data_IF_670181956730
#
_entry.id   IF_670181956730
#
_cell.length_a   1.000
_cell.length_b   1.000
_cell.length_c   1.000
_cell.angle_alpha   90.00
_cell.angle_beta   90.00
_cell.angle_gamma   90.00
#
_symmetry.space_group_name_H-M   'P 1'
#
loop_
_entity.id
_entity.type
_entity.pdbx_description
1 polymer ?
#
# COMPACT_ATOMS: atom_id res chain seq x y z
N UNK A 1 -3.59 4.51 -16.50
CA UNK A 1 -4.96 5.90 -16.07
C UNK A 1 -6.31 5.01 -16.09
N UNK A 2 -7.01 5.96 -15.01
CA UNK A 2 -8.33 4.70 -14.56
C UNK A 2 -9.60 5.45 -14.45
N UNK A 3 -10.48 4.69 -15.29
CA UNK A 3 -11.55 5.37 -15.54
C UNK A 3 -12.93 4.58 -15.31
N UNK A 4 -14.05 5.54 -15.11
CA UNK A 4 -15.16 5.20 -14.47
C UNK A 4 -15.80 3.54 -15.10
N UNK A 5 -16.11 3.10 -14.93
CA UNK A 5 -16.89 1.53 -14.81
C UNK A 5 -17.67 1.50 -14.10
N UNK A 6 -18.50 -0.09 -14.36
CA UNK A 6 -18.98 -1.00 -13.15
C UNK A 6 -18.40 -1.40 -12.45
N UNK A 7 -19.15 -1.81 -11.09
CA UNK A 7 -18.55 -2.69 -9.90
C UNK A 7 -17.77 -4.10 -10.43
N UNK A 8 -16.46 -4.49 -10.57
CA UNK A 8 -16.37 -6.07 -10.42
C UNK A 8 -17.25 -6.63 -10.26
N UNK A 9 -17.80 -7.86 -10.78
CA UNK A 9 -18.27 -9.24 -10.29
C UNK A 9 -17.87 -10.55 -9.70
N UNK A 10 -16.43 -9.88 -8.77
CA UNK A 10 -16.53 -10.85 -7.74
C UNK A 10 -16.97 -10.53 -6.70
N UNK A 11 -17.57 -11.32 -6.17
CA UNK A 11 -18.23 -11.08 -4.39
C UNK A 11 -17.25 -11.02 -3.47
N UNK A 12 -16.22 -12.00 -3.65
CA UNK A 12 -14.95 -11.49 -2.81
C UNK A 12 -14.35 -10.10 -2.49
N UNK A 13 -13.93 -9.06 -4.02
CA UNK A 13 -13.99 -8.04 -3.98
C UNK A 13 -14.95 -6.91 -3.14
N UNK A 14 -16.32 -7.75 -3.67
CA UNK A 14 -17.32 -6.56 -3.03
C UNK A 14 -17.35 -6.62 -1.51
N UNK A 15 -17.03 -7.51 -1.11
CA UNK A 15 -16.75 -7.84 0.38
C UNK A 15 -16.01 -7.13 1.01
N UNK A 16 -14.81 -6.95 0.28
CA UNK A 16 -13.77 -6.36 1.34
C UNK A 16 -13.68 -4.93 1.16
N UNK A 17 -14.73 -4.24 -0.01
CA UNK A 17 -15.22 -2.84 0.17
C UNK A 17 -15.15 -2.31 1.56
N UNK A 18 -16.58 -2.57 1.99
CA UNK A 18 -16.98 -2.00 3.51
C UNK A 18 -15.90 -2.30 4.79
N UNK A 19 -15.09 -3.74 4.58
CA UNK A 19 -14.22 -4.02 5.71
C UNK A 19 -13.07 -2.46 5.31
N UNK A 20 -12.58 -2.37 3.96
CA UNK A 20 -11.23 -1.43 4.33
C UNK A 20 -11.73 -0.05 4.28
N UNK A 21 -13.22 0.08 3.69
CA UNK A 21 -13.99 1.57 4.18
C UNK A 21 -13.73 1.81 5.38
N UNK A 22 -14.56 0.97 6.43
CA UNK A 22 -14.33 1.19 7.56
C UNK A 22 -12.96 1.05 8.68
N UNK A 23 -11.69 0.24 7.89
CA UNK A 23 -10.03 0.05 8.18
C UNK A 23 -9.69 1.42 7.99
N UNK A 24 -10.42 2.29 7.03
CA UNK A 24 -9.51 3.31 6.53
C UNK A 24 -10.15 4.87 7.14
N UNK A 25 -11.54 4.66 7.77
CA UNK A 25 -12.11 5.45 8.72
C UNK A 25 -11.38 5.26 10.06
N UNK A 26 -11.13 3.96 10.41
CA UNK A 26 -10.23 4.11 11.67
C UNK A 26 -8.79 4.91 12.18
N UNK A 27 -8.42 4.40 10.88
CA UNK A 27 -6.98 5.27 10.72
C UNK A 27 -7.30 6.34 10.69
N UNK A 28 -8.11 7.37 9.61
CA UNK A 28 -7.75 9.01 9.78
C UNK A 28 -8.70 8.99 11.16
N UNK A 29 -9.72 8.77 11.90
CA UNK A 29 -9.68 9.31 13.38
C UNK A 29 -9.11 9.24 14.65
N UNK A 30 -7.69 8.17 14.21
CA UNK A 30 -7.01 8.01 15.10
C UNK A 30 -5.85 9.03 14.82
N UNK A 31 -5.29 9.44 13.34
CA UNK A 31 -4.56 10.09 12.94
C UNK A 31 -5.15 11.64 12.86
N UNK A 32 -6.64 11.95 13.24
CA UNK A 32 -7.37 13.77 13.28
C UNK A 32 -7.55 13.32 15.27
N UNK A 33 -7.17 12.20 15.53
CA UNK A 33 -6.77 12.77 17.20
C UNK A 33 -5.44 12.74 17.33
N UNK A 34 -3.97 12.24 16.64
CA UNK A 34 -3.05 12.64 16.75
C UNK A 34 -2.32 14.02 16.41
N UNK A 35 -3.01 14.39 15.28
CA UNK A 35 -3.03 15.43 14.91
C UNK A 35 -3.30 16.78 15.84
N UNK A 36 -4.62 16.38 16.53
CA UNK A 36 -5.08 17.33 17.28
C UNK A 36 -3.87 17.40 18.74
N UNK A 37 -3.28 16.64 18.60
CA UNK A 37 -2.76 16.56 20.41
C UNK A 37 -3.22 16.02 21.41
N UNK A 38 -4.24 15.20 21.30
CA UNK A 38 -4.46 13.95 21.60
C UNK A 38 -3.67 12.72 22.67
N UNK A 39 -3.98 12.82 23.94
CA UNK A 39 -3.04 11.06 24.50
C UNK A 39 -3.08 10.13 23.13
N UNK A 40 -2.34 9.62 22.99
CA UNK A 40 -1.89 8.52 21.56
C UNK A 40 -0.38 7.69 21.84
N UNK A 41 -0.48 6.26 21.80
CA UNK A 41 0.71 5.74 22.25
C UNK A 41 0.97 5.65 21.12
N UNK A 42 2.71 5.89 21.15
CA UNK A 42 3.71 5.53 20.17
C UNK A 42 4.65 4.13 20.85
N UNK A 43 4.94 2.69 20.27
CA UNK A 43 5.87 1.97 20.95
C UNK A 43 7.12 1.75 20.05
N UNK A 44 8.23 1.31 20.41
CA UNK A 44 8.85 0.55 19.56
C UNK A 44 9.18 -0.87 19.59
N UNK A 45 9.41 -1.17 18.59
CA UNK A 45 9.29 -2.49 18.19
C UNK A 45 11.31 -2.83 18.54
N UNK A 46 11.11 -4.51 18.28
CA UNK A 46 12.50 -4.70 18.44
C UNK A 46 13.52 -4.23 17.68
N UNK A 47 13.08 -4.44 16.35
CA UNK A 47 13.64 -3.49 15.36
C UNK A 47 13.97 -2.30 15.30
N UNK A 48 13.49 -1.24 16.02
CA UNK A 48 13.26 0.32 16.69
C UNK A 48 12.50 0.47 15.81
N UNK A 49 11.51 0.31 15.06
CA UNK A 49 10.61 0.77 13.96
C UNK A 49 9.56 1.19 14.92
N UNK A 50 8.88 2.55 14.99
CA UNK A 50 7.62 2.60 15.40
C UNK A 50 6.25 1.91 15.63
N UNK A 51 5.58 1.60 15.78
CA UNK A 51 4.41 0.89 16.46
C UNK A 51 3.45 1.73 17.04
N UNK A 52 1.91 2.29 16.86
CA UNK A 52 1.43 3.19 16.87
C UNK A 52 -0.15 2.38 17.92
N UNK A 53 -0.98 2.83 18.45
CA UNK A 53 -2.67 2.34 18.47
C UNK A 53 -3.41 2.24 17.55
N UNK A 54 -3.21 2.99 16.20
CA UNK A 54 -3.40 3.13 15.34
C UNK A 54 -3.22 1.24 14.42
N UNK A 55 -2.23 1.05 14.27
CA UNK A 55 -1.48 0.00 13.84
C UNK A 55 -2.35 -1.17 14.53
N UNK A 56 -1.86 -1.28 15.98
CA UNK A 56 -2.57 -2.26 16.26
C UNK A 56 -4.52 -2.11 16.32
N UNK A 57 -4.76 -0.87 16.56
CA UNK A 57 -6.48 -1.25 16.52
C UNK A 57 -7.01 -1.83 14.88
N UNK A 58 -6.40 -1.11 13.83
CA UNK A 58 -6.81 -1.73 12.22
C UNK A 58 -6.34 -3.05 12.41
N UNK A 59 -5.61 -3.79 12.92
CA UNK A 59 -4.42 -4.93 12.81
C UNK A 59 -5.75 -5.77 13.63
N UNK A 60 -6.29 -5.86 14.35
CA UNK A 60 -7.37 -6.10 15.30
C UNK A 60 -8.51 -6.77 14.40
N UNK A 61 -9.12 -5.19 14.70
CA UNK A 61 -10.44 -5.20 13.45
C UNK A 61 -10.01 -5.75 12.06
N UNK A 62 -8.79 -5.51 11.17
CA UNK A 62 -9.10 -6.65 9.64
C UNK A 62 -8.78 -7.90 9.84
N UNK A 63 -8.00 -8.70 10.86
CA UNK A 63 -7.70 -9.96 11.24
C UNK A 63 -9.24 -10.08 11.75
N UNK A 64 -10.23 -9.71 12.65
CA UNK A 64 -11.57 -10.36 12.88
C UNK A 64 -12.32 -10.27 11.47
N UNK A 65 -12.05 -9.60 10.84
CA UNK A 65 -13.43 -9.63 9.75
C UNK A 65 -12.48 -10.36 8.57
N UNK A 66 -11.25 -10.66 8.05
CA UNK A 66 -10.74 -11.43 7.07
C UNK A 66 -11.24 -13.01 7.64
N UNK A 67 -10.79 -12.83 8.89
CA UNK A 67 -11.35 -14.47 9.34
C UNK A 67 -12.42 -14.75 9.28
N UNK A 68 -13.56 -14.02 9.26
CA UNK A 68 -14.80 -14.02 9.02
C UNK A 68 -15.19 -14.38 7.88
N UNK A 69 -14.82 -13.88 6.46
CA UNK A 69 -14.49 -14.14 5.09
C UNK A 69 -13.62 -15.34 4.51
N UNK A 70 -12.99 -15.26 5.00
CA UNK A 70 -11.89 -16.54 4.47
C UNK A 70 -11.15 -17.34 5.48
N UNK A 71 -12.11 -17.90 6.62
CA UNK A 71 -11.28 -18.66 7.61
C UNK A 71 -10.41 -19.78 7.41
N UNK A 72 -10.06 -19.88 6.03
CA UNK A 72 -9.59 -21.40 6.26
C UNK A 72 -8.44 -21.07 5.25
N UNK A 73 -8.19 -19.51 5.49
CA UNK A 73 -6.61 -18.86 4.85
C UNK A 73 -5.91 -18.53 6.17
N UNK A 74 -4.97 -18.56 6.61
CA UNK A 74 -4.14 -18.04 7.70
C UNK A 74 -3.28 -16.58 6.88
N UNK A 75 -3.50 -16.01 8.28
CA UNK A 75 -2.72 -14.34 8.03
C UNK A 75 -1.51 -14.09 8.38
N UNK A 76 -0.53 -13.78 7.78
CA UNK A 76 0.78 -12.99 8.21
C UNK A 76 0.77 -11.61 8.07
N UNK A 77 0.40 -11.02 9.29
CA UNK A 77 0.56 -9.53 9.44
C UNK A 77 1.67 -8.87 9.98
N UNK A 78 1.96 -7.91 9.69
CA UNK A 78 3.19 -7.21 10.74
C UNK A 78 2.87 -6.97 12.02
N UNK A 79 2.03 -7.03 12.40
CA UNK A 79 1.83 -6.48 13.48
C UNK A 79 1.99 -7.94 14.82
N UNK A 80 1.94 -9.38 14.04
CA UNK A 80 1.56 -10.61 14.78
C UNK A 80 3.10 -11.37 14.77
N UNK A 81 2.51 -12.76 15.26
CA UNK A 81 3.95 -13.59 15.46
C UNK A 81 4.22 -13.93 14.11
N UNK A 82 5.00 -14.34 13.80
CA UNK A 82 5.58 -14.72 12.44
C UNK A 82 5.95 -16.38 12.12
N UNK A 83 6.29 -16.64 13.67
CA UNK A 83 7.02 -18.10 13.67
C UNK A 83 6.54 -19.44 12.53
N UNK A 84 5.34 -19.25 12.20
CA UNK A 84 4.34 -20.35 10.97
C UNK A 84 4.55 -19.86 10.15
N UNK A 85 5.19 -18.59 9.55
CA UNK A 85 4.87 -18.08 7.73
C UNK A 85 5.72 -18.93 6.83
N UNK A 86 6.32 -19.65 7.37
CA UNK A 86 7.57 -20.82 6.14
C UNK A 86 6.52 -22.32 5.83
N UNK A 87 5.38 -22.43 6.74
CA UNK A 87 4.67 -23.38 7.26
C UNK A 87 3.34 -23.20 5.61
N UNK A 88 3.32 -22.03 5.05
CA UNK A 88 1.68 -22.06 4.90
C UNK A 88 2.36 -21.88 3.12
N UNK A 89 0.99 -22.32 2.20
CA UNK A 89 1.23 -22.16 0.84
C UNK A 89 0.83 -21.17 0.27
N UNK A 90 -0.33 -20.79 1.14
CA UNK A 90 -1.38 -19.78 1.15
C UNK A 90 -1.55 -18.85 2.07
N UNK A 91 -1.71 -17.27 2.21
CA UNK A 91 -1.81 -16.85 3.21
C UNK A 91 -2.35 -15.30 2.95
N UNK A 92 -3.25 -14.51 3.59
CA UNK A 92 -3.09 -13.28 3.26
C UNK A 92 -1.95 -12.45 4.16
N UNK A 93 -1.18 -11.46 3.46
CA UNK A 93 0.06 -10.71 3.71
C UNK A 93 -0.64 -9.31 4.26
N UNK A 94 -0.76 -9.08 5.14
CA UNK A 94 -1.26 -7.70 5.66
C UNK A 94 0.11 -6.88 6.54
N UNK A 95 -0.33 -5.47 6.22
CA UNK A 95 0.61 -4.39 6.99
C UNK A 95 -0.98 -3.47 6.87
N UNK A 96 -1.13 -3.25 8.59
CA UNK A 96 -2.19 -2.45 9.05
C UNK A 96 -1.87 -1.46 8.78
N UNK A 97 -0.68 -0.52 8.50
CA UNK A 97 -0.30 0.71 8.42
C UNK A 97 1.17 0.92 7.79
N UNK A 98 1.18 0.84 6.76
CA UNK A 98 2.47 1.04 5.87
C UNK A 98 2.78 2.68 6.30
N UNK A 99 3.74 2.89 6.48
CA UNK A 99 3.77 3.94 6.82
C UNK A 99 3.89 4.67 8.30
N UNK A 100 3.92 4.46 9.23
CA UNK A 100 3.91 4.60 10.35
C UNK A 100 4.76 5.81 10.41
N UNK A 101 5.85 6.17 10.08
CA UNK A 101 6.71 7.10 9.84
C UNK A 101 6.11 8.18 9.41
N UNK A 102 5.50 8.26 8.51
CA UNK A 102 4.72 9.52 7.79
C UNK A 102 3.37 10.05 8.97
N UNK A 103 2.87 8.85 9.43
CA UNK A 103 1.46 9.16 10.32
C UNK A 103 2.12 10.16 11.67
N UNK A 104 3.19 9.51 12.05
CA UNK A 104 3.88 10.58 13.00
C UNK A 104 4.52 11.30 12.77
N UNK A 105 5.22 11.79 11.57
CA UNK A 105 5.22 12.82 10.77
C UNK A 105 4.18 13.87 10.35
N UNK A 106 2.49 13.75 10.84
CA UNK A 106 1.71 14.36 10.24
C UNK A 106 1.74 14.69 8.33
N UNK A 107 2.58 13.31 7.66
CA UNK A 107 2.00 13.53 6.42
C UNK A 107 0.70 12.51 6.02
N UNK A 108 0.21 13.16 4.71
CA UNK A 108 -1.15 12.44 4.46
C UNK A 108 -0.98 11.04 3.60
N UNK A 109 0.45 10.11 3.73
CA UNK A 109 1.27 9.54 2.32
C UNK A 109 1.21 8.04 3.41
N UNK A 110 0.38 7.67 4.35
CA UNK A 110 0.48 5.95 4.65
C UNK A 110 -0.73 5.09 4.20
N UNK A 111 -0.92 3.87 3.92
CA UNK A 111 -1.53 3.03 3.46
C UNK A 111 -1.65 1.82 4.26
N UNK A 112 -3.02 1.05 3.99
CA UNK A 112 -3.39 0.02 4.44
C UNK A 112 -2.83 -1.32 3.05
N UNK A 113 -1.71 -1.96 3.10
CA UNK A 113 -1.58 -2.72 2.41
C UNK A 113 -2.21 -4.60 2.40
N UNK A 114 -2.67 -5.07 1.84
CA UNK A 114 -3.25 -6.48 1.95
C UNK A 114 -3.29 -7.05 0.52
N UNK A 115 -1.99 -8.34 0.50
CA UNK A 115 -1.97 -9.19 -0.67
C UNK A 115 -2.76 -10.93 -0.53
N UNK A 116 -3.14 -11.36 -1.26
CA UNK A 116 -3.36 -12.76 -1.15
C UNK A 116 -2.21 -13.56 -1.80
N UNK A 117 -1.41 -14.65 -0.98
CA UNK A 117 -0.40 -15.33 -1.71
C UNK A 117 -0.30 -16.66 -2.24
N UNK A 118 -0.11 -16.96 -3.08
CA UNK A 118 -0.61 -19.07 -3.28
C UNK A 118 0.55 -18.94 -4.24
N UNK A 119 1.02 -20.06 -3.48
CA UNK A 119 2.52 -20.91 -3.98
C UNK A 119 4.06 -19.83 -4.09
N UNK A 120 4.13 -19.23 -3.20
CA UNK A 120 4.96 -18.20 -3.17
C UNK A 120 4.60 -17.03 -4.03
N UNK A 121 3.53 -16.62 -4.60
CA UNK A 121 3.15 -15.95 -5.71
C UNK A 121 1.96 -14.57 -5.01
N UNK A 122 2.08 -13.94 -5.56
CA UNK A 122 0.86 -12.43 -5.23
C UNK A 122 -0.19 -12.87 -5.93
N UNK A 123 -1.54 -13.39 -6.28
CA UNK A 123 -1.91 -13.33 -6.70
C UNK A 123 -3.93 -12.67 -6.70
N UNK A 124 -3.23 -11.87 -5.64
CA UNK A 124 -4.25 -10.93 -5.75
C UNK A 124 -3.57 -9.62 -4.45
N UNK A 125 -4.25 -8.30 -4.78
CA UNK A 125 -3.60 -7.18 -3.96
C UNK A 125 -4.07 -6.15 -3.98
N UNK A 126 -4.32 -5.74 -2.83
CA UNK A 126 -5.04 -4.12 -2.56
C UNK A 126 -4.20 -3.39 -1.27
N UNK A 127 -4.07 -1.94 -1.95
CA UNK A 127 -3.70 -0.84 -1.08
C UNK A 127 -4.62 -0.32 -1.01
N UNK A 128 -4.71 0.60 0.34
CA UNK A 128 -6.09 1.37 0.45
C UNK A 128 -4.98 2.87 0.86
N UNK A 129 -5.93 4.03 0.15
CA UNK A 129 -4.88 5.18 1.04
C UNK A 129 -6.31 5.63 1.70
N UNK A 130 -5.70 5.56 2.82
CA UNK A 130 -7.47 6.51 4.00
C UNK A 130 -7.37 7.73 3.53
N UNK A 131 -6.28 8.33 3.41
CA UNK A 131 -6.53 10.26 3.37
C UNK A 131 -7.16 10.51 2.06
N UNK A 132 -6.98 9.69 0.66
CA UNK A 132 -7.60 10.21 -0.26
C UNK A 132 -9.04 9.73 -0.55
N UNK A 133 -9.27 8.69 0.46
CA UNK A 133 -10.69 8.17 0.70
C UNK A 133 -10.72 7.37 -0.59
N UNK A 134 -9.65 6.49 -1.23
CA UNK A 134 -9.53 5.74 -2.28
C UNK A 134 -8.59 3.79 -2.13
N UNK A 135 -8.97 3.07 -2.76
CA UNK A 135 -8.36 1.93 -2.63
C UNK A 135 -7.91 1.66 -4.08
N UNK A 136 -7.06 0.87 -4.26
CA UNK A 136 -6.06 -0.36 -5.75
C UNK A 136 -7.02 -1.31 -5.11
N UNK A 137 -6.79 -2.16 -5.97
CA UNK A 137 -7.23 -3.94 -5.58
C UNK A 137 -7.05 -4.37 -7.12
N UNK A 138 -6.80 -5.92 -7.20
CA UNK A 138 -7.10 -6.91 -8.40
C UNK A 138 -6.45 -7.99 -8.38
N UNK A 139 -6.66 -8.82 -9.15
CA UNK A 139 -5.82 -9.78 -9.22
C UNK A 139 -4.68 -9.63 -10.51
N UNK A 140 -3.65 -10.93 -10.06
CA UNK A 140 -2.61 -10.72 -11.09
C UNK A 140 -2.88 -10.70 -12.36
N UNK A 141 -3.71 -11.07 -12.97
CA UNK A 141 -4.30 -11.61 -14.22
C UNK A 141 -5.00 -11.03 -14.71
N UNK A 142 -5.87 -9.99 -14.07
CA UNK A 142 -6.47 -8.78 -14.57
C UNK A 142 -6.04 -7.25 -14.27
N UNK A 143 -6.50 -6.57 -15.18
CA UNK A 143 -6.18 -4.98 -14.84
C UNK A 143 -7.23 -4.52 -13.56
N UNK A 144 -6.13 -4.22 -12.87
CA UNK A 144 -6.81 -3.33 -11.73
C UNK A 144 -7.81 -2.44 -11.64
N UNK A 145 -8.52 -2.46 -10.73
CA UNK A 145 -9.77 -1.28 -9.73
C UNK A 145 -9.13 -0.20 -9.23
N UNK A 146 -9.49 0.79 -9.54
CA UNK A 146 -9.93 1.83 -8.16
C UNK A 146 -11.15 2.55 -7.62
N UNK A 147 -11.17 2.44 -6.44
CA UNK A 147 -12.93 2.29 -6.09
C UNK A 147 -12.39 3.59 -4.72
N UNK A 148 -13.49 4.56 -4.64
CA UNK A 148 -13.54 6.18 -4.17
C UNK A 148 -14.28 5.57 -3.28
N UNK A 149 -14.08 5.67 -1.79
CA UNK A 149 -15.24 5.54 -0.56
C UNK A 149 -15.92 6.44 -0.57
N UNK A 150 -15.77 8.21 -0.26
CA UNK A 150 -16.78 9.09 -0.67
C UNK A 150 -17.20 9.04 -1.83
N UNK A 151 -17.25 9.30 -3.06
CA UNK A 151 -17.75 8.81 -3.97
C UNK A 151 -18.42 7.76 -4.68
N UNK A 152 -18.11 6.36 -4.12
CA UNK A 152 -19.07 5.17 -4.12
C UNK A 152 -18.93 4.61 -5.34
N UNK A 153 -18.07 4.83 -6.37
CA UNK A 153 -17.29 4.60 -7.89
C UNK A 153 -16.07 3.61 -7.76
N UNK A 154 -16.58 3.21 -8.94
CA UNK A 154 -16.01 2.05 -9.55
C UNK A 154 -15.06 2.87 -10.67
N UNK A 155 -13.77 2.71 -10.56
CA UNK A 155 -12.67 2.86 -11.89
C UNK A 155 -11.96 2.01 -12.49
N UNK A 156 -11.75 1.20 -13.71
CA UNK A 156 -10.65 0.35 -14.28
C UNK A 156 -9.47 0.78 -14.65
N UNK A 157 -8.16 0.45 -14.44
CA UNK A 157 -7.33 0.66 -15.04
C UNK A 157 -7.43 0.49 -16.51
N UNK A 158 -6.73 1.62 -17.43
CA UNK A 158 -6.85 1.16 -18.78
C UNK A 158 -5.35 1.88 -18.60
N UNK A 159 -4.58 0.74 -20.01
CA UNK A 159 -3.35 0.82 -20.30
C UNK A 159 -2.95 2.08 -20.87
N UNK A 160 -2.18 3.27 -20.89
CA UNK A 160 -1.70 4.35 -21.28
C UNK A 160 -0.58 4.54 -21.62
N UNK A 161 -0.62 5.03 -23.15
CA UNK A 161 0.54 4.95 -24.05
C UNK A 161 1.35 5.74 -23.31
N UNK A 162 2.38 6.08 -22.98
CA UNK A 162 3.79 6.74 -22.47
C UNK A 162 3.73 8.36 -23.36
N UNK A 163 3.07 9.67 -23.32
CA UNK A 163 3.93 10.12 -24.19
C UNK A 163 5.15 10.68 -24.42
N UNK A 164 6.00 10.76 -25.18
CA UNK A 164 7.16 11.59 -25.08
C UNK A 164 7.67 11.96 -23.60
N UNK A 165 8.30 11.44 -22.42
CA UNK A 165 8.34 12.23 -21.03
C UNK A 165 10.04 13.09 -20.87
N UNK A 166 9.76 14.72 -21.15
CA UNK A 166 10.61 15.39 -21.10
C UNK A 166 11.34 15.14 -20.06
N UNK A 167 11.47 14.22 -19.03
CA UNK A 167 11.76 13.95 -17.91
C UNK A 167 11.09 12.57 -16.93
N UNK A 168 12.42 11.81 -16.20
CA UNK A 168 12.11 10.44 -15.73
C UNK A 168 11.86 11.02 -14.35
N UNK A 169 10.09 11.11 -13.62
CA UNK A 169 9.90 10.85 -12.79
C UNK A 169 9.98 9.76 -10.96
N UNK A 170 11.31 9.81 -10.70
CA UNK A 170 11.84 9.16 -9.63
C UNK A 170 11.13 9.32 -8.18
N UNK A 171 10.42 8.33 -7.56
CA UNK A 171 9.60 8.23 -6.54
C UNK A 171 10.82 7.87 -5.48
N UNK A 172 11.11 8.79 -4.14
CA UNK A 172 12.33 8.25 -2.90
C UNK A 172 11.15 8.97 -2.30
N UNK A 173 12.20 7.75 -0.71
CA UNK A 173 11.32 8.07 0.55
C UNK A 173 11.82 9.64 1.13
N UNK A 174 10.77 9.88 2.22
CA UNK A 174 11.26 11.02 2.61
C UNK A 174 12.45 11.15 3.48
N UNK A 175 13.65 11.89 3.05
CA UNK A 175 14.89 12.19 4.22
C UNK A 175 15.87 10.91 3.88
N UNK A 176 15.61 10.41 2.87
CA UNK A 176 16.61 8.86 2.62
C UNK A 176 18.33 9.83 2.63
N UNK A 177 18.84 9.13 3.82
CA UNK A 177 20.24 9.41 3.83
C UNK A 177 21.13 8.38 3.15
N UNK A 178 20.57 7.14 2.42
CA UNK A 178 21.52 6.09 1.89
C UNK A 178 21.74 6.95 0.72
N UNK A 179 23.16 6.68 0.55
CA UNK A 179 24.10 7.33 -0.50
C UNK A 179 23.76 6.72 -2.19
N UNK A 180 23.12 5.07 -2.16
CA UNK A 180 22.93 4.70 -3.49
C UNK A 180 21.60 5.20 -3.99
N UNK A 181 20.72 5.75 -3.09
CA UNK A 181 19.90 7.13 -3.98
C UNK A 181 20.73 7.85 -5.04
N UNK A 182 21.06 8.99 -4.46
CA UNK A 182 21.90 9.69 -4.85
C UNK A 182 22.19 9.36 -6.34
N UNK A 183 23.51 8.10 -5.95
CA UNK A 183 24.57 7.30 -7.19
C UNK A 183 22.97 7.31 -8.23
N UNK A 184 21.98 6.44 -7.93
CA UNK A 184 21.01 5.61 -8.61
C UNK A 184 20.53 7.21 -9.32
N UNK A 185 20.25 8.19 -8.90
CA UNK A 185 19.20 9.20 -9.56
C UNK A 185 20.35 10.02 -10.51
N UNK A 186 21.76 10.08 -9.97
CA UNK A 186 22.91 10.66 -10.80
C UNK A 186 23.26 9.69 -12.08
N UNK A 187 23.03 8.46 -12.40
CA UNK A 187 23.00 7.61 -13.03
C UNK A 187 22.18 7.99 -14.29
N UNK A 188 20.58 7.90 -14.08
CA UNK A 188 19.56 8.14 -14.45
C UNK A 188 19.74 10.14 -15.35
N UNK A 189 20.40 10.65 -14.76
CA UNK A 189 20.55 12.02 -15.06
C UNK A 189 21.01 12.08 -16.30
N UNK A 190 22.83 11.20 -16.19
CA UNK A 190 23.39 10.59 -17.87
C UNK A 190 22.39 10.82 -18.81
N UNK A 191 21.77 10.01 -18.55
CA UNK A 191 20.42 9.55 -19.57
C UNK A 191 19.27 10.76 -19.78
N UNK A 192 18.65 11.02 -19.45
CA UNK A 192 17.85 11.79 -19.39
C UNK A 192 17.10 13.01 -18.00
N UNK A 193 16.48 13.91 -18.15
CA UNK A 193 16.37 15.08 -16.92
C UNK A 193 15.68 14.27 -16.02
N UNK A 194 15.84 14.14 -14.66
CA UNK A 194 14.89 13.31 -13.45
C UNK A 194 14.59 14.72 -12.92
N UNK A 195 13.56 14.16 -12.67
CA UNK A 195 12.45 14.67 -11.19
C UNK A 195 12.27 13.88 -10.20
N UNK A 196 12.57 14.81 -9.15
CA UNK A 196 12.37 13.73 -7.91
C UNK A 196 11.57 14.05 -7.45
N UNK A 197 10.90 12.92 -6.46
CA UNK A 197 9.34 12.68 -6.55
C UNK A 197 9.35 12.41 -4.44
N UNK A 198 9.14 12.66 -3.60
CA UNK A 198 9.30 12.36 -2.00
C UNK A 198 8.03 11.85 -1.99
N UNK A 199 7.81 10.73 -1.34
CA UNK A 199 6.67 9.99 -0.70
C UNK A 199 6.82 9.00 0.07
N UNK A 200 5.72 8.76 0.96
CA UNK A 200 5.79 7.44 1.55
C UNK A 200 5.74 6.25 0.83
N UNK A 201 6.03 5.52 2.13
CA UNK A 201 6.86 3.80 1.21
C UNK A 201 5.67 3.09 0.30
N UNK A 202 4.42 2.78 0.52
CA UNK A 202 3.98 1.85 -0.48
C UNK A 202 2.52 2.94 -1.34
N UNK A 203 2.83 4.00 -1.04
CA UNK A 203 1.76 4.87 -1.39
C UNK A 203 2.53 5.32 -2.55
N UNK A 204 3.94 5.28 -2.86
CA UNK A 204 4.83 5.36 -4.28
C UNK A 204 3.84 3.97 -5.57
N UNK A 205 3.49 3.19 -5.23
CA UNK A 205 2.59 2.04 -6.00
C UNK A 205 1.64 3.00 -6.60
N UNK A 206 0.86 3.36 -5.64
CA UNK A 206 -0.13 4.21 -6.13
C UNK A 206 0.00 5.08 -6.76
N UNK A 207 1.30 6.26 -6.65
CA UNK A 207 1.43 7.13 -7.85
C UNK A 207 2.11 6.70 -9.03
N UNK A 208 2.67 5.19 -9.28
CA UNK A 208 3.24 4.78 -10.23
C UNK A 208 2.22 4.32 -10.80
N UNK A 209 1.12 3.84 -10.57
CA UNK A 209 -0.43 3.25 -10.98
C UNK A 209 -1.57 4.52 -11.51
N UNK A 210 -1.21 5.27 -11.04
CA UNK A 210 -1.67 7.04 -11.38
C UNK A 210 -0.65 7.35 -12.51
N UNK A 211 0.87 7.19 -12.66
CA UNK A 211 1.18 7.45 -13.75
C UNK A 211 2.06 8.94 -13.66
N UNK A 212 1.94 9.09 -11.77
CA UNK A 212 3.14 10.57 -11.09
C UNK A 212 4.34 10.10 -11.12
N UNK A 213 4.60 8.88 -10.96
CA UNK A 213 6.40 8.35 -11.05
C UNK A 213 6.60 7.53 -11.80
N UNK A 214 7.77 7.32 -12.30
CA UNK A 214 8.11 6.30 -13.60
C UNK A 214 8.79 5.17 -12.70
N UNK A 215 9.61 5.54 -11.61
CA UNK A 215 10.42 4.21 -11.17
C UNK A 215 10.45 4.71 -9.44
N UNK A 216 10.51 3.41 -9.48
CA UNK A 216 10.22 3.54 -7.83
C UNK A 216 11.45 3.09 -7.03
N UNK A 217 12.87 3.23 -6.61
CA UNK A 217 14.16 2.30 -5.97
C UNK A 217 13.71 1.88 -5.08
N UNK A 218 14.05 0.86 -4.50
CA UNK A 218 14.61 0.26 -2.94
C UNK A 218 15.93 0.16 -2.77
N UNK A 219 16.60 0.53 -2.06
CA UNK A 219 17.71 0.16 -1.54
C UNK A 219 18.43 -0.18 -0.17
N UNK A 220 17.48 -0.15 0.84
CA UNK A 220 17.20 -0.97 1.97
C UNK A 220 16.68 -2.18 2.17
N UNK A 221 16.66 -3.10 3.14
CA UNK A 221 15.56 -4.30 3.52
C UNK A 221 14.59 -3.77 3.85
N UNK A 222 13.84 -4.73 3.72
CA UNK A 222 12.09 -4.04 3.53
C UNK A 222 11.33 -5.95 3.32
N UNK A 223 10.09 -5.70 4.41
CA UNK A 223 9.56 -6.71 4.21
C UNK A 223 8.56 -7.14 3.26
N UNK A 224 8.01 -8.42 3.00
CA UNK A 224 6.86 -9.03 2.53
C UNK A 224 5.79 -7.98 1.74
N UNK A 225 4.96 -7.41 3.20
CA UNK A 225 3.84 -6.43 3.45
C UNK A 225 4.22 -5.45 2.95
N UNK A 226 5.34 -4.67 2.76
CA UNK A 226 5.66 -3.45 2.24
C UNK A 226 5.40 -3.50 1.42
N UNK A 227 5.96 -4.48 0.12
CA UNK A 227 5.82 -4.34 -1.16
C UNK A 227 4.92 -5.26 -1.65
N UNK A 228 4.29 -6.54 -1.36
CA UNK A 228 3.97 -7.72 -2.04
C UNK A 228 2.00 -6.96 -3.06
N UNK A 229 1.42 -5.93 -2.26
CA UNK A 229 0.63 -5.41 -2.71
C UNK A 229 0.91 -4.64 -3.75
N UNK A 230 1.54 -3.59 -3.77
CA UNK A 230 2.08 -2.41 -4.94
C UNK A 230 2.91 -3.48 -5.77
N UNK A 231 3.35 -4.33 -5.89
CA UNK A 231 4.22 -5.09 -6.96
C UNK A 231 3.12 -5.84 -7.54
N UNK A 232 2.28 -6.40 -6.73
CA UNK A 232 0.83 -7.54 -7.56
C UNK A 232 0.29 -6.31 -8.48
N UNK A 233 -0.12 -5.35 -7.80
CA UNK A 233 -0.84 -4.18 -9.11
C UNK A 233 0.01 -4.07 -9.99
N UNK A 234 0.84 -3.33 -9.94
CA UNK A 234 2.30 -3.18 -11.18
C UNK A 234 2.65 -4.58 -12.13
N UNK A 235 2.63 -5.64 -11.48
CA UNK A 235 2.67 -6.73 -12.40
C UNK A 235 1.54 -6.87 -13.50
N UNK A 236 0.32 -6.58 -12.47
CA UNK A 236 -0.89 -6.67 -13.40
C UNK A 236 -1.28 -5.55 -14.44
N UNK A 237 -0.63 -4.36 -14.98
CA UNK A 237 -0.77 -3.95 -16.03
C UNK A 237 0.22 -3.82 -16.70
N UNK A 238 1.40 -4.82 -16.62
CA UNK A 238 2.67 -5.04 -17.51
C UNK A 238 4.16 -4.60 -17.21
#
# INVERSE_FOLDING_TARGET
MFITTQAPHDDQILALVPILAHASQILLEEYQNYCAGREFNIDEKDDHSPVTQADLRVNAYLIEQLQKITPQIPILSEENDHSQRHEWTECWLLDPLDGTKEFIHERDEFTINLSLIQNHQTVFSLIAVPTEQVMYLGYLTELPYKYSFSQKNWERYTPYHQHEVDAIQVGLSHGSKNPKYHQYVDYLEQESPVIRREAGSAYKFCMMLEGEIDIYPRFHPTSEWDTSAGQGLLESIG
#
